data_IF_209088595844
#
_entry.id   IF_209088595844
#
_cell.length_a   1.000
_cell.length_b   1.000
_cell.length_c   1.000
_cell.angle_alpha   90.00
_cell.angle_beta   90.00
_cell.angle_gamma   90.00
#
_symmetry.space_group_name_H-M   'P 1'
#
loop_
_entity.id
_entity.type
_entity.pdbx_description
1 polymer ?
#
# COMPACT_ATOMS: atom_id res chain seq x y z
N UNK A 1 -3.02 -14.22 10.08
CA UNK A 1 -3.28 -15.46 9.45
C UNK A 1 -1.75 -15.43 9.07
N UNK A 2 -1.15 -16.53 8.33
CA UNK A 2 0.43 -16.50 8.03
C UNK A 2 0.40 -17.07 6.55
N UNK A 3 0.31 -17.02 5.35
CA UNK A 3 0.77 -17.55 4.40
C UNK A 3 2.06 -17.44 3.90
N UNK A 4 2.85 -18.85 3.54
CA UNK A 4 3.82 -18.89 2.91
C UNK A 4 3.87 -18.13 1.50
N UNK A 5 4.89 -18.63 0.91
CA UNK A 5 4.42 -18.10 -0.77
C UNK A 5 3.15 -18.50 -1.72
N UNK A 6 2.83 -17.12 -2.19
CA UNK A 6 1.17 -17.13 -2.55
C UNK A 6 1.48 -17.27 -4.32
N UNK A 7 1.71 -18.54 -5.26
CA UNK A 7 1.54 -18.61 -6.38
C UNK A 7 0.66 -17.48 -7.26
N UNK A 8 -0.55 -17.09 -6.57
CA UNK A 8 -1.46 -16.63 -7.31
C UNK A 8 -2.00 -15.04 -6.30
N UNK A 9 -3.47 -15.15 -6.49
CA UNK A 9 -3.97 -13.76 -5.48
C UNK A 9 -4.05 -14.40 -4.41
N UNK A 10 -4.16 -13.59 -2.76
CA UNK A 10 -4.52 -13.40 -1.73
C UNK A 10 -4.78 -12.89 -1.09
N UNK A 11 -6.34 -13.35 -0.33
CA UNK A 11 -7.29 -12.46 0.35
C UNK A 11 -6.91 -12.78 1.85
N UNK A 12 -6.91 -11.37 3.06
CA UNK A 12 -6.21 -11.57 4.59
C UNK A 12 -7.60 -10.96 5.11
N UNK A 13 -8.44 -11.09 5.46
CA UNK A 13 -9.90 -10.33 6.14
C UNK A 13 -10.04 -10.78 7.54
N UNK A 14 -10.25 -10.22 8.21
CA UNK A 14 -10.73 -9.85 9.37
C UNK A 14 -9.54 -10.78 10.41
N UNK A 15 -8.82 -10.56 10.06
CA UNK A 15 -7.70 -11.38 11.20
C UNK A 15 -6.26 -10.49 11.64
N UNK A 16 -6.44 -10.31 13.11
CA UNK A 16 -5.58 -9.38 13.89
C UNK A 16 -4.43 -9.45 13.43
N UNK A 17 -3.68 -10.33 12.67
CA UNK A 17 -2.19 -9.99 11.79
C UNK A 17 -2.17 -10.95 10.66
N UNK A 18 -1.90 -10.01 9.44
CA UNK A 18 -1.90 -10.70 8.47
C UNK A 18 -0.04 -11.16 8.05
N UNK A 19 0.29 -12.13 7.86
CA UNK A 19 1.50 -11.77 7.11
C UNK A 19 1.69 -12.94 5.67
N UNK A 20 2.17 -12.35 4.98
CA UNK A 20 2.38 -13.50 3.68
C UNK A 20 3.74 -12.91 3.41
N UNK A 21 4.70 -13.97 2.55
CA UNK A 21 6.04 -14.10 1.77
C UNK A 21 5.46 -13.52 0.67
N UNK A 22 6.34 -14.01 -0.38
CA UNK A 22 5.76 -12.96 -2.14
C UNK A 22 4.85 -13.65 -2.50
N UNK A 23 3.55 -12.49 -3.38
CA UNK A 23 2.49 -12.97 -3.76
C UNK A 23 2.33 -12.73 -5.00
N UNK A 24 2.38 -13.69 -5.99
CA UNK A 24 2.59 -13.96 -7.68
C UNK A 24 1.75 -13.16 -8.27
N UNK A 25 0.41 -12.89 -7.60
CA UNK A 25 -1.01 -12.52 -8.03
C UNK A 25 -1.26 -10.91 -7.35
N UNK A 26 -2.43 -10.45 -7.49
CA UNK A 26 -2.59 -9.34 -6.33
C UNK A 26 -3.14 -9.42 -4.68
N UNK A 27 -3.19 -8.52 -3.68
CA UNK A 27 -3.61 -8.98 -2.56
C UNK A 27 -4.47 -8.22 -1.87
N UNK A 28 -5.56 -8.78 -1.51
CA UNK A 28 -6.36 -7.91 -0.62
C UNK A 28 -6.46 -8.08 0.81
N UNK A 29 -6.14 -7.30 1.28
CA UNK A 29 -6.11 -6.91 3.16
C UNK A 29 -7.60 -6.33 3.39
N UNK A 30 -8.29 -6.69 4.56
CA UNK A 30 -9.44 -5.97 5.14
C UNK A 30 -9.59 -6.14 6.65
N UNK A 31 -10.10 -4.82 6.99
CA UNK A 31 -10.17 -4.90 8.38
C UNK A 31 -9.08 -5.84 9.27
N UNK A 32 -7.40 -5.76 9.47
CA UNK A 32 -6.71 -5.89 9.79
C UNK A 32 -5.88 -4.97 10.69
N UNK A 33 -5.68 -5.12 12.12
CA UNK A 33 -4.69 -4.39 13.11
C UNK A 33 -3.25 -4.59 12.52
N UNK A 34 -3.08 -5.51 11.64
CA UNK A 34 -1.03 -5.39 11.14
C UNK A 34 -1.03 -6.20 10.03
N UNK A 35 -0.73 -5.98 8.92
CA UNK A 35 -0.45 -6.33 7.61
C UNK A 35 1.50 -6.40 7.12
N UNK A 36 2.22 -7.29 7.37
CA UNK A 36 3.24 -7.56 6.88
C UNK A 36 3.42 -8.31 5.51
N UNK A 37 3.87 -7.75 4.35
CA UNK A 37 3.54 -8.78 3.51
C UNK A 37 4.68 -8.73 2.54
N UNK A 38 5.62 -9.95 1.75
CA UNK A 38 6.62 -9.52 0.86
C UNK A 38 5.96 -8.76 -0.50
N UNK A 39 6.63 -9.57 -1.63
CA UNK A 39 6.40 -8.13 -2.73
C UNK A 39 5.13 -9.14 -3.65
N UNK A 40 4.46 -8.19 -4.22
CA UNK A 40 3.09 -8.37 -5.14
C UNK A 40 3.32 -8.54 -6.36
N UNK A 41 3.57 -9.19 -6.93
CA UNK A 41 3.08 -9.10 -8.47
C UNK A 41 2.30 -8.61 -9.17
N UNK A 42 1.11 -8.33 -8.63
CA UNK A 42 0.18 -7.82 -8.94
C UNK A 42 -0.33 -6.14 -7.84
N UNK A 43 -1.64 -5.92 -8.01
CA UNK A 43 -1.89 -4.54 -7.23
C UNK A 43 -2.31 -5.37 -6.15
N UNK A 44 -1.97 -4.11 -4.73
CA UNK A 44 -2.15 -4.37 -3.16
C UNK A 44 -3.10 -3.58 -3.25
N UNK A 45 -4.39 -4.24 -2.10
CA UNK A 45 -5.79 -3.13 -1.61
C UNK A 45 -5.57 -3.40 -0.05
N UNK A 46 -5.25 -2.58 0.45
CA UNK A 46 -5.50 -2.50 1.69
C UNK A 46 -6.69 -1.75 2.21
N UNK A 47 -7.63 -2.05 3.23
CA UNK A 47 -8.78 -1.31 3.37
C UNK A 47 -8.64 -1.48 5.14
N UNK A 48 -8.97 -0.27 6.05
CA UNK A 48 -9.17 -0.27 6.94
C UNK A 48 -8.09 -1.16 8.40
N UNK A 49 -6.94 -0.71 7.87
CA UNK A 49 -5.71 -1.60 8.12
C UNK A 49 -5.03 -0.71 9.20
N UNK A 50 -4.30 -0.98 9.99
CA UNK A 50 -3.81 0.18 11.24
C UNK A 50 -2.71 -0.06 10.72
N UNK A 51 -1.51 -1.01 11.04
CA UNK A 51 0.27 -0.84 10.05
C UNK A 51 0.62 -2.11 8.77
N UNK A 52 1.03 -1.41 8.11
CA UNK A 52 1.24 -2.00 6.99
C UNK A 52 2.60 -1.77 6.67
N UNK A 53 3.16 -3.11 6.36
CA UNK A 53 4.44 -3.12 5.44
C UNK A 53 4.31 -3.66 4.30
N UNK A 54 4.00 -3.06 3.13
CA UNK A 54 4.31 -4.07 2.09
C UNK A 54 5.52 -4.19 1.03
N UNK A 55 6.25 -5.39 0.55
CA UNK A 55 7.31 -4.99 -0.60
C UNK A 55 6.59 -4.28 -1.68
N UNK A 56 7.74 -4.91 -2.68
CA UNK A 56 7.43 -3.71 -4.14
C UNK A 56 5.81 -4.35 -4.46
N UNK A 57 5.39 -3.95 -5.55
CA UNK A 57 3.97 -4.29 -5.87
C UNK A 57 4.37 -3.34 -7.28
N UNK A 58 4.26 -4.59 -8.24
CA UNK A 58 4.41 -4.38 -9.31
C UNK A 58 2.88 -4.14 -10.21
N UNK A 59 2.24 -4.02 -9.59
CA UNK A 59 0.75 -3.44 -9.90
C UNK A 59 1.01 -2.09 -9.32
N UNK A 60 -0.87 -1.85 -9.03
CA UNK A 60 -0.49 -0.67 -8.32
C UNK A 60 -0.99 -0.70 -6.70
N UNK A 61 -1.06 0.14 -6.24
CA UNK A 61 -1.03 0.14 -4.74
C UNK A 61 -2.33 0.96 -4.61
N UNK A 62 -3.63 0.39 -3.61
CA UNK A 62 -4.63 1.50 -3.07
C UNK A 62 -4.59 1.15 -1.18
N UNK A 63 -4.27 2.41 -0.93
CA UNK A 63 -4.40 1.76 0.98
C UNK A 63 -5.32 3.07 1.23
N UNK A 64 -6.85 2.24 1.90
CA UNK A 64 -8.01 3.32 1.91
C UNK A 64 -7.82 3.36 4.01
N UNK A 65 -8.25 4.54 4.37
CA UNK A 65 -8.09 3.81 5.94
C UNK A 65 -7.23 3.50 6.65
N UNK A 66 -5.77 3.64 6.27
CA UNK A 66 -4.71 3.05 6.24
C UNK A 66 -3.86 4.60 7.66
N UNK A 67 -3.67 3.51 9.08
CA UNK A 67 -3.34 4.40 9.82
C UNK A 67 -1.74 4.59 9.53
N UNK A 68 -0.98 3.48 9.35
CA UNK A 68 0.78 4.29 9.51
C UNK A 68 0.54 2.45 7.66
N UNK A 69 1.18 3.21 7.00
CA UNK A 69 2.01 2.24 5.48
C UNK A 69 3.69 2.48 5.39
N UNK A 70 3.74 1.18 5.22
CA UNK A 70 5.25 1.54 4.39
C UNK A 70 5.32 0.55 3.28
N UNK A 71 5.44 0.87 2.32
CA UNK A 71 5.26 0.81 0.70
C UNK A 71 6.74 0.58 -0.18
N UNK A 72 6.82 -0.70 -0.56
CA UNK A 72 8.47 -0.52 -1.59
C UNK A 72 8.04 0.41 -2.91
N UNK A 73 8.68 0.19 -4.01
CA UNK A 73 8.53 0.38 -5.07
C UNK A 73 7.19 0.06 -5.78
N UNK A 74 5.91 0.90 -6.36
CA UNK A 74 5.10 0.20 -7.18
C UNK A 74 5.58 0.79 -8.69
N UNK A 75 5.04 -0.30 -9.40
CA UNK A 75 5.23 -0.22 -10.76
C UNK A 75 4.42 0.41 -11.56
N UNK A 76 3.14 0.20 -11.16
CA UNK A 76 1.95 1.74 -11.40
C UNK A 76 1.41 2.68 -10.83
N UNK A 77 0.32 2.85 -10.48
CA UNK A 77 -0.27 4.14 -9.82
C UNK A 77 -0.25 3.68 -8.04
N UNK A 78 -0.48 5.06 -7.45
CA UNK A 78 -0.44 4.79 -6.21
C UNK A 78 -1.71 5.91 -5.55
N UNK A 79 -2.84 5.21 -4.75
CA UNK A 79 -3.82 5.71 -4.44
C UNK A 79 -3.85 6.16 -2.93
N UNK A 80 -3.22 6.87 -1.55
CA UNK A 80 -3.28 7.41 -0.29
C UNK A 80 -4.65 7.60 -0.04
N UNK A 81 -5.59 7.14 0.72
CA UNK A 81 -6.93 7.49 1.36
C UNK A 81 -7.09 7.56 2.48
N UNK A 82 -7.44 8.93 3.32
CA UNK A 82 -8.02 9.15 4.54
C UNK A 82 -7.30 7.88 5.81
N UNK A 83 -5.75 8.22 5.21
CA UNK A 83 -4.93 7.68 6.14
C UNK A 83 -4.38 8.58 7.63
N UNK A 84 -3.37 7.99 7.99
CA UNK A 84 -2.25 8.74 8.98
C UNK A 84 -1.20 8.74 8.30
N UNK A 85 -0.08 8.16 8.63
CA UNK A 85 1.55 8.08 7.99
C UNK A 85 1.24 7.28 6.61
N UNK A 86 2.09 8.10 5.37
CA UNK A 86 2.41 6.93 4.33
C UNK A 86 3.72 6.77 3.90
N UNK A 87 4.98 5.75 3.67
CA UNK A 87 5.92 5.98 2.99
C UNK A 87 5.35 5.51 1.58
N UNK A 88 5.85 5.54 0.63
CA UNK A 88 6.21 5.17 -0.74
C UNK A 88 7.33 5.43 -1.49
N UNK A 89 7.77 4.54 -1.64
CA UNK A 89 8.84 4.12 -2.93
C UNK A 89 8.62 5.30 -4.20
N UNK A 90 9.44 4.64 -5.29
CA UNK A 90 8.69 5.04 -6.80
C UNK A 90 7.82 4.76 -6.99
N UNK A 91 7.06 5.67 -7.84
CA UNK A 91 5.67 4.96 -8.71
C UNK A 91 6.25 5.22 -9.60
N UNK A 92 5.94 4.58 -10.54
CA UNK A 92 6.22 4.30 -12.26
C UNK A 92 4.97 5.25 -12.83
N UNK A 93 3.64 5.54 -12.21
CA UNK A 93 2.53 5.97 -12.70
C UNK A 93 2.43 7.00 -12.17
N UNK A 94 1.45 7.50 -11.46
CA UNK A 94 0.66 8.64 -11.10
C UNK A 94 0.32 8.22 -9.26
N UNK A 95 0.57 9.58 -8.69
CA UNK A 95 0.01 9.20 -7.35
C UNK A 95 -1.26 9.95 -6.62
N UNK A 96 -2.27 9.57 -6.18
CA UNK A 96 -3.14 10.55 -5.44
C UNK A 96 -2.95 10.48 -4.44
N UNK A 97 -2.97 11.72 -3.67
CA UNK A 97 -3.22 11.67 -1.92
C UNK A 97 -4.19 12.55 -1.30
N UNK A 98 -5.54 11.73 -0.79
CA UNK A 98 -6.32 12.71 -0.19
C UNK A 98 -6.59 12.09 1.43
N UNK A 99 -6.22 13.23 2.23
CA UNK A 99 -7.27 13.13 3.25
C UNK A 99 -6.02 12.18 4.31
N UNK A 100 -4.63 12.74 4.17
CA UNK A 100 -3.49 12.13 4.97
C UNK A 100 -3.07 13.08 5.98
N UNK A 101 -2.51 12.50 7.01
CA UNK A 101 -1.76 13.02 7.62
C UNK A 101 -0.63 13.51 7.02
N UNK A 102 0.40 12.25 6.89
CA UNK A 102 1.79 12.73 5.80
C UNK A 102 1.52 11.42 5.07
N UNK A 103 2.12 12.26 3.62
CA UNK A 103 2.06 11.67 2.82
C UNK A 103 4.52 11.61 2.66
N UNK A 104 4.74 10.52 2.05
CA UNK A 104 6.77 10.72 1.66
C UNK A 104 6.43 9.78 0.75
N UNK A 105 6.41 10.05 -0.47
CA UNK A 105 6.71 9.47 -2.10
C UNK A 105 8.00 9.57 -2.60
N UNK A 106 8.23 8.66 -3.14
CA UNK A 106 10.08 9.01 -4.28
C UNK A 106 9.06 9.57 -5.44
N UNK A 107 10.36 9.10 -6.61
CA UNK A 107 10.32 9.58 -7.83
C UNK A 107 8.56 9.14 -8.50
N UNK A 108 8.16 10.33 -9.10
CA UNK A 108 6.66 9.81 -9.34
C UNK A 108 7.03 10.11 -11.30
N UNK A 109 6.45 9.22 -11.64
CA UNK A 109 6.56 8.72 -13.39
C UNK A 109 5.94 9.66 -14.00
N UNK A 110 4.56 9.62 -13.27
CA UNK A 110 2.87 10.12 -13.60
C UNK A 110 2.71 11.67 -12.77
N UNK A 111 1.66 11.68 -12.70
CA UNK A 111 0.69 13.04 -12.36
C UNK A 111 1.10 13.25 -10.65
N UNK A 112 1.09 13.98 -9.58
CA UNK A 112 0.74 13.89 -8.66
C UNK A 112 -0.12 14.70 -8.04
N UNK A 113 -1.25 14.29 -7.38
CA UNK A 113 -2.58 15.02 -7.21
C UNK A 113 -2.62 14.79 -5.71
N UNK A 114 -3.04 15.83 -4.91
CA UNK A 114 -3.04 16.28 -3.29
C UNK A 114 -3.58 16.90 -3.24
N UNK A 115 -4.88 16.62 -2.39
CA UNK A 115 -5.71 17.38 -1.59
C UNK A 115 -5.95 16.75 0.02
N UNK A 116 -6.29 18.00 1.07
CA UNK A 116 -6.72 17.84 1.98
C UNK A 116 -5.67 17.15 2.96
N UNK A 117 -4.24 17.39 2.97
CA UNK A 117 -3.39 16.42 3.57
C UNK A 117 -2.59 17.56 4.31
N UNK A 118 -1.66 17.33 5.47
CA UNK A 118 -1.42 17.71 6.68
C UNK A 118 -0.12 18.38 5.61
N UNK A 119 0.99 17.15 5.16
CA UNK A 119 1.93 17.17 5.03
C UNK A 119 2.63 16.27 3.49
N UNK A 120 3.17 16.55 2.62
CA UNK A 120 3.65 15.70 1.12
C UNK A 120 4.91 16.23 1.17
N UNK A 121 6.00 15.17 1.01
CA UNK A 121 7.26 14.93 0.74
C UNK A 121 7.07 14.02 -0.83
N UNK A 122 7.81 14.95 -1.83
CA UNK A 122 8.00 14.20 -2.72
C UNK A 122 9.82 13.87 -3.38
N UNK A 123 10.13 13.25 -3.55
CA UNK A 123 12.04 13.00 -3.70
C UNK A 123 12.19 12.75 -5.34
#
# INVERSE_FOLDING_TARGET
ATLGQVGGDATLDNVETATSGDIGGSVHVDEVPTAILGNVGGSASLNDVGNATVGHVGGSASLNNVRNATVGNIGGSASLNNGGNATVGNVGGSVSVYRLGRATVGNVGGAVDVTSVEEVILG
#
